data_IF_235330660054
#
_entry.id   IF_235330660054
#
_cell.length_a   1.000
_cell.length_b   1.000
_cell.length_c   1.000
_cell.angle_alpha   90.00
_cell.angle_beta   90.00
_cell.angle_gamma   90.00
#
_symmetry.space_group_name_H-M   'P 1'
#
loop_
_entity.id
_entity.type
_entity.pdbx_description
1 polymer ?
#
# COMPACT_ATOMS: atom_id res chain seq x y z
N UNK A 1 -6.18 14.51 31.26
CA UNK A 1 -6.26 13.36 31.01
C UNK A 1 -7.12 12.50 30.03
N UNK A 2 -6.59 12.91 28.72
CA UNK A 2 -7.51 12.16 27.82
C UNK A 2 -7.75 10.95 27.82
N UNK A 3 -8.78 10.47 28.20
CA UNK A 3 -9.52 8.95 28.47
C UNK A 3 -9.60 8.55 26.70
N UNK A 4 -8.14 7.59 26.74
CA UNK A 4 -9.01 6.58 25.14
C UNK A 4 -9.68 5.85 25.34
N UNK A 5 -11.07 6.04 24.38
CA UNK A 5 -11.79 5.63 23.97
C UNK A 5 -11.46 4.10 24.23
N UNK A 6 -11.57 3.27 24.94
CA UNK A 6 -10.64 1.85 25.65
C UNK A 6 -11.81 0.74 25.85
N UNK A 7 -12.90 0.57 25.08
CA UNK A 7 -13.82 -0.57 25.18
C UNK A 7 -13.54 -1.55 23.87
N UNK A 8 -12.20 -2.50 23.69
CA UNK A 8 -12.38 -3.07 23.31
C UNK A 8 -10.96 -3.23 22.87
N UNK A 9 -9.84 -4.45 22.64
CA UNK A 9 -8.93 -5.02 22.28
C UNK A 9 -8.57 -3.97 20.66
N UNK A 10 -8.45 -2.99 20.60
CA UNK A 10 -7.74 -2.01 19.19
C UNK A 10 -6.50 -1.39 19.82
N UNK A 11 -5.98 -1.96 18.07
CA UNK A 11 -4.36 -1.15 18.25
C UNK A 11 -5.14 0.66 17.92
N UNK A 12 -3.81 1.49 18.79
CA UNK A 12 -3.49 2.68 19.08
C UNK A 12 -4.12 3.65 17.71
N UNK A 13 -3.49 2.99 16.25
CA UNK A 13 -3.71 3.16 15.15
C UNK A 13 -4.91 3.39 14.64
N UNK A 14 -6.08 1.95 14.88
CA UNK A 14 -7.55 1.92 14.39
C UNK A 14 -8.17 2.89 15.43
N UNK A 15 -7.67 2.97 16.64
CA UNK A 15 -8.57 4.41 17.86
C UNK A 15 -8.59 5.75 17.20
N UNK A 16 -7.31 5.82 16.61
CA UNK A 16 -6.73 7.36 16.30
C UNK A 16 -7.62 7.38 14.69
N UNK A 17 -7.53 6.48 14.20
CA UNK A 17 -7.91 6.54 12.71
C UNK A 17 -10.16 6.67 12.54
N UNK A 18 -10.26 5.82 13.77
CA UNK A 18 -11.64 6.04 14.19
C UNK A 18 -12.37 7.46 14.67
N UNK A 19 -11.04 7.82 15.59
CA UNK A 19 -11.38 9.46 15.63
C UNK A 19 -11.64 10.53 14.54
N UNK A 20 -10.71 9.72 13.84
CA UNK A 20 -10.57 10.90 12.28
C UNK A 20 -11.70 10.73 11.80
N UNK A 21 -12.31 9.87 11.33
CA UNK A 21 -13.70 9.58 10.93
C UNK A 21 -14.74 10.02 12.06
N UNK A 22 -14.76 10.08 12.76
CA UNK A 22 -15.66 10.96 13.40
C UNK A 22 -16.04 12.47 13.74
N UNK A 23 -14.46 13.07 13.70
CA UNK A 23 -14.61 13.69 13.59
C UNK A 23 -14.67 14.75 12.37
N UNK A 24 -14.28 14.13 10.49
CA UNK A 24 -14.58 14.48 9.69
C UNK A 24 -16.50 14.11 9.84
N UNK A 25 -16.87 13.59 9.84
CA UNK A 25 -18.50 13.01 9.70
C UNK A 25 -19.60 14.29 10.99
N UNK A 26 -18.48 14.55 12.24
CA UNK A 26 -19.33 15.16 12.70
C UNK A 26 -19.01 17.18 12.60
N UNK A 27 -17.96 16.52 11.74
CA UNK A 27 -17.51 18.33 11.42
C UNK A 27 -18.85 18.68 10.28
N UNK A 28 -19.01 17.85 9.44
CA UNK A 28 -19.80 18.34 8.55
C UNK A 28 -21.36 18.41 9.30
N UNK A 29 -22.02 17.63 10.67
CA UNK A 29 -22.85 18.04 10.64
C UNK A 29 -23.22 19.87 12.18
N UNK A 30 -22.14 20.04 12.27
CA UNK A 30 -21.60 20.94 12.85
C UNK A 30 -21.67 22.24 11.94
N UNK A 31 -20.95 22.21 10.57
CA UNK A 31 -20.94 22.94 9.33
C UNK A 31 -22.60 23.28 9.10
N UNK A 32 -23.68 21.78 8.94
CA UNK A 32 -24.47 22.50 8.59
C UNK A 32 -26.22 22.83 10.11
N UNK A 33 -25.48 22.85 11.15
CA UNK A 33 -25.74 23.54 12.53
C UNK A 33 -27.21 22.27 13.16
N UNK A 34 -26.41 20.93 12.81
CA UNK A 34 -27.53 19.90 13.16
C UNK A 34 -26.73 19.65 14.54
N UNK A 35 -25.66 20.08 14.95
CA UNK A 35 -25.22 20.24 16.61
C UNK A 35 -24.38 21.15 16.63
N UNK A 36 -24.02 21.76 18.06
CA UNK A 36 -23.34 22.85 18.32
C UNK A 36 -22.15 23.00 18.29
N UNK A 37 -21.36 21.51 18.33
CA UNK A 37 -19.75 21.69 18.38
C UNK A 37 -19.59 19.86 18.22
N UNK A 38 -18.66 19.82 17.53
CA UNK A 38 -17.84 18.60 17.22
C UNK A 38 -17.32 17.84 18.72
N UNK A 39 -17.76 17.01 19.26
CA UNK A 39 -17.33 16.11 20.59
C UNK A 39 -16.07 15.90 20.56
N UNK A 40 -15.75 15.21 18.80
CA UNK A 40 -14.28 14.50 19.08
C UNK A 40 -13.06 15.81 18.96
N UNK A 41 -13.47 17.04 18.40
CA UNK A 41 -12.51 17.70 17.59
C UNK A 41 -11.20 17.70 18.77
N UNK A 42 -11.11 17.67 19.71
CA UNK A 42 -9.70 17.68 20.54
C UNK A 42 -8.70 16.35 20.78
N UNK A 43 -9.49 14.90 20.44
CA UNK A 43 -9.18 13.88 20.29
C UNK A 43 -7.90 13.55 19.25
N UNK A 44 -6.95 12.45 19.67
CA UNK A 44 -6.12 12.70 18.98
C UNK A 44 -6.57 11.38 17.51
N UNK A 45 -6.12 12.56 16.43
CA UNK A 45 -6.61 11.24 15.16
C UNK A 45 -5.06 11.49 14.22
N UNK A 46 -5.24 10.39 13.03
CA UNK A 46 -4.12 10.31 11.90
C UNK A 46 -3.73 9.08 12.27
N UNK A 47 -2.76 8.73 10.96
CA UNK A 47 -2.12 7.47 10.49
C UNK A 47 -0.95 7.60 11.88
N UNK A 48 -0.69 6.07 12.76
CA UNK A 48 0.67 5.75 13.64
C UNK A 48 1.07 4.96 13.35
N UNK A 49 2.55 5.16 12.62
CA UNK A 49 3.34 4.08 11.90
C UNK A 49 4.11 3.67 13.81
N UNK A 50 4.17 2.32 13.94
CA UNK A 50 5.06 1.55 14.49
C UNK A 50 6.81 1.33 13.98
N UNK A 51 7.48 1.98 14.01
CA UNK A 51 8.38 1.41 13.71
C UNK A 51 8.80 0.26 14.42
N UNK A 52 8.80 -0.12 15.50
CA UNK A 52 9.14 -1.72 16.17
C UNK A 52 8.48 -2.76 15.19
N UNK A 53 7.72 -2.49 14.83
CA UNK A 53 7.30 -3.31 13.47
C UNK A 53 7.81 -3.88 12.15
N UNK A 54 8.39 -2.92 12.01
CA UNK A 54 9.83 -2.96 11.13
C UNK A 54 10.63 -3.94 10.95
N UNK A 55 10.25 -4.89 9.87
CA UNK A 55 11.29 -6.12 9.89
C UNK A 55 11.86 -5.95 8.45
N UNK A 56 13.56 -5.61 8.14
CA UNK A 56 14.11 -6.02 6.58
C UNK A 56 13.63 -7.30 5.56
N UNK A 57 13.27 -7.92 4.98
CA UNK A 57 13.45 -9.17 4.67
C UNK A 57 15.09 -9.35 3.68
N UNK A 58 15.15 -9.89 4.30
CA UNK A 58 16.91 -10.30 3.70
C UNK A 58 16.34 -11.14 2.05
N UNK A 59 17.98 -10.94 1.40
CA UNK A 59 17.58 -11.53 0.13
C UNK A 59 17.70 -13.38 0.34
N UNK A 60 18.18 -13.99 1.01
CA UNK A 60 17.69 -15.31 1.60
C UNK A 60 16.37 -15.43 1.95
N UNK A 61 15.91 -14.86 2.26
CA UNK A 61 14.49 -15.06 2.92
C UNK A 61 13.29 -14.84 1.81
N UNK A 62 13.74 -13.93 1.16
CA UNK A 62 12.88 -13.97 -0.64
C UNK A 62 13.00 -15.07 -1.65
N UNK A 63 14.16 -15.67 -1.56
CA UNK A 63 14.63 -16.72 -2.24
C UNK A 63 13.67 -17.80 -1.72
N UNK A 64 13.96 -18.24 -0.37
CA UNK A 64 13.24 -19.29 0.46
C UNK A 64 11.46 -18.98 0.00
N UNK A 65 11.09 -17.76 -0.30
CA UNK A 65 9.54 -17.70 -0.25
C UNK A 65 9.17 -17.76 -2.31
N UNK A 66 10.09 -17.70 -2.82
CA UNK A 66 10.13 -17.84 -4.28
C UNK A 66 9.90 -19.19 -4.67
N UNK A 67 10.73 -20.11 -3.54
CA UNK A 67 10.75 -21.33 -3.56
C UNK A 67 9.86 -22.36 -3.24
N UNK A 68 9.09 -21.75 -2.02
CA UNK A 68 7.64 -22.35 -1.74
C UNK A 68 6.97 -21.43 -2.68
N UNK A 69 7.09 -20.60 -3.85
CA UNK A 69 5.75 -20.20 -4.50
C UNK A 69 5.25 -21.37 -5.38
N UNK A 70 3.65 -21.62 -5.40
CA UNK A 70 3.37 -22.86 -5.77
C UNK A 70 3.24 -22.93 -8.04
N UNK A 71 3.53 -21.82 -8.46
CA UNK A 71 3.43 -21.71 -9.48
C UNK A 71 4.44 -20.16 -9.97
N UNK A 72 4.19 -20.00 -11.36
CA UNK A 72 5.12 -19.03 -12.22
C UNK A 72 4.76 -17.80 -12.13
N UNK A 73 3.07 -17.67 -11.47
CA UNK A 73 2.72 -16.25 -11.33
C UNK A 73 2.68 -15.90 -9.70
N UNK A 74 2.55 -16.68 -8.87
CA UNK A 74 3.13 -16.77 -8.03
C UNK A 74 4.61 -15.96 -7.49
N UNK A 75 4.81 -16.80 -7.97
CA UNK A 75 6.58 -16.14 -8.05
C UNK A 75 7.09 -15.11 -8.51
N UNK A 76 6.35 -14.83 -9.79
CA UNK A 76 6.02 -13.20 -10.27
C UNK A 76 5.58 -12.17 -9.27
N UNK A 77 4.45 -12.70 -8.95
CA UNK A 77 3.78 -11.40 -7.94
C UNK A 77 4.67 -11.30 -6.83
N UNK A 78 5.10 -12.27 -6.28
CA UNK A 78 6.35 -11.86 -5.47
C UNK A 78 7.50 -10.90 -5.17
N UNK A 79 7.98 -11.44 -6.50
CA UNK A 79 9.16 -10.79 -7.36
C UNK A 79 8.74 -9.19 -7.73
N UNK A 80 7.69 -8.98 -8.25
CA UNK A 80 7.53 -7.78 -8.87
C UNK A 80 6.94 -6.61 -7.05
N UNK A 81 6.57 -7.20 -6.43
CA UNK A 81 6.27 -7.13 -4.90
C UNK A 81 8.14 -6.64 -4.46
N UNK A 82 9.02 -7.50 -4.31
CA UNK A 82 10.07 -7.66 -3.48
C UNK A 82 11.03 -6.80 -4.56
N UNK A 83 11.55 -6.82 -5.74
CA UNK A 83 12.49 -6.50 -6.52
C UNK A 83 11.74 -4.80 -6.83
N UNK A 84 10.07 -5.17 -7.74
CA UNK A 84 10.16 -4.07 -8.37
C UNK A 84 9.43 -3.08 -7.37
N UNK A 85 9.43 -3.30 -6.04
CA UNK A 85 8.11 -2.41 -5.00
C UNK A 85 6.82 -2.18 -5.77
N UNK A 86 6.38 -3.18 -6.20
CA UNK A 86 4.64 -2.69 -6.59
C UNK A 86 4.26 -3.24 -5.49
N UNK A 87 2.88 -2.46 -5.32
CA UNK A 87 1.76 -2.09 -4.36
C UNK A 87 0.93 -3.37 -4.72
N UNK A 88 0.75 -4.69 -4.12
CA UNK A 88 0.26 -5.43 -3.61
C UNK A 88 -1.58 -5.37 -3.57
N UNK A 89 -2.62 -5.78 -4.48
CA UNK A 89 -2.87 -6.20 -5.42
C UNK A 89 -3.12 -5.02 -6.58
N UNK A 90 -3.28 -4.10 -6.39
CA UNK A 90 -3.64 -3.08 -7.51
C UNK A 90 -2.92 -2.74 -8.31
N UNK A 91 -1.59 -2.68 -8.57
CA UNK A 91 -0.62 -2.68 -9.29
C UNK A 91 0.09 -3.54 -10.02
N UNK A 92 -0.16 -4.90 -9.74
CA UNK A 92 0.05 -6.03 -9.85
C UNK A 92 -0.76 -6.39 -10.93
N UNK A 93 -2.22 -6.41 -10.66
CA UNK A 93 -3.20 -6.50 -12.12
C UNK A 93 -3.64 -5.57 -13.00
N UNK A 94 -2.89 -4.41 -12.83
CA UNK A 94 -2.68 -3.03 -13.74
C UNK A 94 -1.28 -3.27 -14.76
N UNK A 95 -0.93 -4.13 -14.43
CA UNK A 95 0.55 -4.70 -15.56
C UNK A 95 -0.13 -4.92 -16.84
N UNK A 96 0.24 -4.95 -17.83
CA UNK A 96 0.31 -5.13 -19.08
C UNK A 96 1.52 -5.53 -19.60
N UNK A 97 1.57 -6.89 -20.53
CA UNK A 97 2.87 -6.66 -21.44
C UNK A 97 2.97 -5.39 -22.11
N UNK A 98 2.79 -4.94 -22.73
CA UNK A 98 2.72 -3.46 -23.52
C UNK A 98 3.58 -2.73 -22.44
N UNK A 99 3.25 -2.79 -21.05
CA UNK A 99 4.09 -1.90 -19.91
C UNK A 99 5.56 -2.52 -20.10
N UNK A 100 6.21 -3.13 -20.38
CA UNK A 100 7.43 -3.68 -20.70
C UNK A 100 8.36 -2.92 -21.82
N UNK A 101 9.22 -2.09 -21.69
CA UNK A 101 10.56 -1.99 -22.54
C UNK A 101 11.72 -2.69 -22.34
N UNK A 102 11.30 -3.77 -23.19
CA UNK A 102 12.46 -4.62 -23.06
C UNK A 102 14.25 -3.53 -23.78
N UNK A 103 14.03 -3.26 -24.61
CA UNK A 103 15.46 -2.65 -25.10
C UNK A 103 15.88 -1.78 -24.33
N UNK A 104 15.27 -0.54 -23.38
CA UNK A 104 15.59 0.43 -22.17
C UNK A 104 15.71 -0.60 -21.01
N UNK A 105 14.86 -2.05 -21.11
CA UNK A 105 14.91 -2.13 -19.31
C UNK A 105 14.32 -1.43 -18.61
N UNK A 106 13.25 -1.27 -19.03
CA UNK A 106 12.42 -0.43 -18.28
C UNK A 106 10.80 -1.01 -18.13
N UNK A 107 10.19 -0.67 -17.11
CA UNK A 107 9.13 -1.24 -16.91
C UNK A 107 8.31 0.16 -16.39
N UNK A 108 6.80 0.37 -17.26
CA UNK A 108 5.96 1.55 -16.76
C UNK A 108 4.79 0.93 -15.54
N UNK A 109 4.65 1.24 -14.70
CA UNK A 109 3.71 1.10 -13.26
C UNK A 109 2.63 2.07 -13.31
N UNK A 110 1.44 1.45 -14.06
CA UNK A 110 0.23 2.52 -13.16
C UNK A 110 0.05 2.48 -11.50
N UNK A 111 -0.29 3.49 -11.16
CA UNK A 111 -0.73 3.62 -9.75
C UNK A 111 -1.95 4.36 -9.33
N UNK A 112 -3.07 3.15 -9.10
CA UNK A 112 -4.24 3.09 -9.10
C UNK A 112 -4.45 4.33 -8.16
N UNK A 113 -3.78 4.01 -6.82
CA UNK A 113 -3.62 4.50 -5.27
C UNK A 113 -3.44 6.52 -5.21
N UNK A 114 -2.63 6.69 -6.81
CA UNK A 114 -2.16 7.84 -6.59
C UNK A 114 -2.65 8.96 -7.94
N UNK A 115 -3.55 8.29 -8.68
CA UNK A 115 -3.88 8.26 -9.72
C UNK A 115 -4.33 9.66 -10.10
N UNK A 116 -5.45 10.27 -8.78
CA UNK A 116 -5.60 11.38 -8.51
C UNK A 116 -4.99 12.61 -8.12
N UNK A 117 -3.81 12.43 -8.05
CA UNK A 117 -2.87 13.42 -7.91
C UNK A 117 -1.63 14.11 -9.46
N UNK A 118 -1.85 15.13 -9.25
CA UNK A 118 -0.92 15.58 -10.54
C UNK A 118 0.38 14.68 -10.52
N UNK A 119 0.72 14.02 -11.30
CA UNK A 119 1.96 13.14 -11.49
C UNK A 119 2.37 11.60 -11.02
N UNK A 120 0.98 11.61 -10.28
CA UNK A 120 0.96 10.20 -9.62
C UNK A 120 0.14 9.34 -10.20
N UNK A 121 -0.17 9.06 -11.47
CA UNK A 121 -0.57 7.98 -12.26
C UNK A 121 0.00 6.74 -12.21
N UNK A 122 1.47 7.00 -12.10
CA UNK A 122 2.58 6.08 -13.03
C UNK A 122 4.05 6.60 -12.26
N UNK A 123 4.49 5.24 -12.98
CA UNK A 123 6.10 5.68 -12.75
C UNK A 123 6.51 4.99 -13.16
N UNK A 124 8.09 5.23 -13.69
CA UNK A 124 9.12 4.18 -14.86
C UNK A 124 9.70 3.65 -13.86
N UNK A 125 9.85 2.06 -13.43
CA UNK A 125 10.97 1.72 -13.06
C UNK A 125 11.75 0.55 -13.85
N UNK A 126 13.40 0.84 -13.61
CA UNK A 126 14.41 -0.21 -13.60
C UNK A 126 13.61 -1.72 -13.80
N UNK A 127 13.88 -2.06 -15.02
CA UNK A 127 13.43 -3.62 -14.99
C UNK A 127 14.75 -4.84 -14.50
N UNK A 128 14.83 -4.74 -13.26
CA UNK A 128 16.06 -5.10 -12.53
C UNK A 128 15.99 -6.38 -12.58
N UNK A 129 17.07 -7.26 -12.70
CA UNK A 129 17.40 -8.51 -13.39
C UNK A 129 16.88 -9.99 -13.04
N UNK A 130 16.66 -8.95 -11.38
CA UNK A 130 15.81 -10.67 -10.50
C UNK A 130 14.54 -10.55 -10.68
N UNK A 131 14.00 -9.69 -11.48
CA UNK A 131 12.48 -9.91 -12.42
C UNK A 131 12.48 -10.78 -13.55
N UNK A 132 13.69 -10.92 -13.87
CA UNK A 132 13.44 -11.26 -15.47
C UNK A 132 13.29 -13.06 -15.67
N UNK A 133 13.93 -13.38 -14.84
CA UNK A 133 13.58 -15.18 -14.95
C UNK A 133 11.99 -15.63 -14.26
N UNK A 134 11.24 -14.82 -13.66
CA UNK A 134 9.59 -14.83 -13.29
C UNK A 134 9.13 -14.21 -13.85
N UNK A 135 8.94 -13.38 -15.32
CA UNK A 135 8.06 -12.69 -16.34
C UNK A 135 8.40 -13.23 -17.80
N UNK A 136 9.30 -14.14 -17.84
CA UNK A 136 9.59 -14.26 -19.50
C UNK A 136 8.76 -15.66 -19.49
N UNK A 137 8.48 -16.57 -18.10
CA UNK A 137 8.02 -17.44 -18.09
C UNK A 137 6.09 -17.32 -17.98
N UNK A 138 5.81 -16.01 -17.42
CA UNK A 138 4.43 -15.82 -17.22
C UNK A 138 3.84 -15.32 -19.10
N UNK A 139 4.60 -13.98 -19.13
CA UNK A 139 4.16 -13.26 -20.26
C UNK A 139 4.70 -14.15 -21.72
N UNK A 140 4.77 -15.33 -22.26
CA UNK A 140 5.34 -15.86 -23.49
C UNK A 140 4.06 -15.18 -24.49
#
# INVERSE_FOLDING_TARGET
MASSLGFGRMAESTIRKRCGFAKQFLASAVKHELIPANPFEDLKSGSVTNPSRYYFVTREEADRVLDACPDAEWRLLFALSRYGGLRCPSEHFALRGGDVNWDRNRMTVRSPKTEHHPGGESRVIPLFPELRPHRETVFR
#
